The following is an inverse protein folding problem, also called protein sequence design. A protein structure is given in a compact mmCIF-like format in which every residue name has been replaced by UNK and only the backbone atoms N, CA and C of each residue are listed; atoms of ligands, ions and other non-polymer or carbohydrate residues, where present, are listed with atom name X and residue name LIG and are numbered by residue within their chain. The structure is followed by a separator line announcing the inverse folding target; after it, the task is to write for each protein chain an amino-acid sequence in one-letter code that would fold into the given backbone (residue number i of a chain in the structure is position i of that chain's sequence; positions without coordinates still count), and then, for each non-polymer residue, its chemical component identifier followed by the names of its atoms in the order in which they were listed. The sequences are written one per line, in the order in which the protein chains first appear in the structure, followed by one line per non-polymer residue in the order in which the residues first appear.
data_IF_921428631646
#
_entry.id   IF_921428631646
#
_cell.length_a   1.000
_cell.length_b   1.000
_cell.length_c   1.000
_cell.angle_alpha   90.00
_cell.angle_beta   90.00
_cell.angle_gamma   90.00
#
_symmetry.space_group_name_H-M   'P 1'
#
loop_
_entity.id
_entity.type
_entity.pdbx_description
1 polymer ?
#
# COMPACT_ATOMS: atom_id res chain seq x y z
N UNK A 1 26.14 -70.02 1.54
CA UNK A 1 25.22 -68.67 2.34
C UNK A 1 26.17 -67.66 1.51
N UNK A 2 25.44 -66.78 1.08
CA UNK A 2 26.43 -65.55 0.71
C UNK A 2 25.44 -64.32 1.42
N UNK A 3 26.00 -63.40 1.85
CA UNK A 3 25.30 -62.35 2.44
C UNK A 3 24.77 -61.88 1.13
N UNK A 4 23.49 -60.86 1.64
CA UNK A 4 23.18 -60.07 0.30
C UNK A 4 23.62 -58.61 1.22
N UNK A 5 24.70 -57.92 0.40
CA UNK A 5 24.79 -56.65 0.78
C UNK A 5 23.79 -55.71 -0.43
N UNK A 6 23.16 -54.87 0.46
CA UNK A 6 22.20 -54.03 0.08
C UNK A 6 22.66 -53.19 -0.27
N UNK A 7 22.73 -52.37 -1.65
CA UNK A 7 23.46 -51.25 -1.88
C UNK A 7 23.07 -49.80 -1.07
N UNK A 8 24.29 -49.27 -0.38
CA UNK A 8 24.07 -47.98 0.09
C UNK A 8 23.85 -46.92 -0.83
N UNK A 9 22.78 -46.61 -1.36
CA UNK A 9 22.32 -45.47 -2.06
C UNK A 9 22.61 -43.91 -1.18
N UNK A 10 23.04 -43.65 -0.38
CA UNK A 10 23.33 -42.32 0.10
C UNK A 10 22.78 -40.94 -0.34
N UNK A 11 22.53 -41.02 -1.92
CA UNK A 11 22.12 -39.92 -2.07
C UNK A 11 20.44 -39.52 -2.49
N UNK A 12 20.19 -41.15 -2.34
CA UNK A 12 18.81 -40.95 -2.17
C UNK A 12 17.85 -40.62 -0.47
N UNK A 13 19.37 -40.75 0.20
CA UNK A 13 18.85 -40.52 1.43
C UNK A 13 18.87 -38.92 1.79
N UNK A 14 20.16 -38.51 1.09
CA UNK A 14 20.21 -37.30 0.76
C UNK A 14 18.98 -35.98 0.43
N UNK A 15 18.50 -36.93 -0.41
CA UNK A 15 17.24 -35.92 -1.40
C UNK A 15 16.27 -36.37 -0.26
N UNK A 16 15.87 -37.47 0.34
CA UNK A 16 14.87 -37.47 1.20
C UNK A 16 14.72 -36.61 2.70
N UNK A 17 16.00 -36.50 2.95
CA UNK A 17 16.35 -35.56 4.14
C UNK A 17 16.13 -34.14 3.58
N UNK A 18 16.64 -33.46 2.61
CA UNK A 18 16.40 -32.51 1.85
C UNK A 18 14.86 -32.19 1.67
N UNK A 19 14.13 -32.94 1.28
CA UNK A 19 12.61 -33.17 1.00
C UNK A 19 11.92 -32.54 2.66
N UNK A 20 12.55 -33.17 3.60
CA UNK A 20 12.29 -33.05 4.93
C UNK A 20 12.52 -32.02 5.77
N UNK A 21 13.52 -31.03 5.31
CA UNK A 21 14.22 -29.66 5.52
C UNK A 21 12.88 -28.78 4.94
N UNK A 22 13.01 -29.23 3.49
CA UNK A 22 12.37 -27.83 2.80
C UNK A 22 10.49 -27.59 2.90
N UNK A 23 9.93 -28.41 3.84
CA UNK A 23 8.84 -28.25 4.46
C UNK A 23 8.23 -27.53 5.96
N UNK A 24 8.82 -26.72 6.52
CA UNK A 24 8.88 -26.63 7.78
C UNK A 24 8.90 -25.00 8.02
N UNK A 25 7.29 -24.60 6.75
CA UNK A 25 7.36 -22.97 7.30
C UNK A 25 7.54 -22.92 9.13
N UNK A 26 7.84 -22.06 9.55
CA UNK A 26 8.24 -22.08 11.29
C UNK A 26 7.24 -20.30 11.56
N UNK A 27 6.80 -20.40 12.77
CA UNK A 27 6.08 -19.27 13.31
C UNK A 27 4.54 -20.10 13.02
N UNK A 28 3.43 -19.31 13.67
CA UNK A 28 1.99 -19.57 13.82
C UNK A 28 1.03 -19.94 12.97
N UNK A 29 0.50 -20.52 12.85
CA UNK A 29 -0.44 -20.45 11.72
C UNK A 29 -1.61 -19.34 11.87
N UNK A 30 -1.69 -18.13 10.71
CA UNK A 30 -3.09 -17.44 11.43
C UNK A 30 -4.64 -18.26 10.59
N UNK A 31 -5.20 -18.35 12.01
CA UNK A 31 -6.66 -19.21 12.00
C UNK A 31 -7.66 -17.84 11.49
N UNK A 32 -7.34 -16.90 11.27
CA UNK A 32 -8.73 -15.18 11.33
C UNK A 32 -8.59 -15.16 12.54
N UNK A 33 -9.28 -14.17 12.37
CA UNK A 33 -9.93 -13.20 14.09
C UNK A 33 -10.75 -13.99 14.52
N UNK A 34 -10.45 -14.03 16.39
CA UNK A 34 -10.71 -14.29 16.58
C UNK A 34 -12.69 -14.27 16.69
N UNK A 35 -13.77 -14.70 17.13
CA UNK A 35 -14.94 -15.14 16.79
C UNK A 35 -15.69 -14.11 17.88
N UNK A 36 -16.18 -13.01 17.23
CA UNK A 36 -16.87 -12.25 17.80
C UNK A 36 -17.94 -12.47 18.64
N UNK A 37 -18.02 -12.12 20.07
CA UNK A 37 -18.58 -12.59 21.24
C UNK A 37 -20.04 -12.81 20.86
N UNK A 38 -20.93 -13.54 21.50
CA UNK A 38 -22.30 -14.30 20.79
C UNK A 38 -22.86 -13.06 21.56
N UNK A 39 -23.54 -12.16 20.28
CA UNK A 39 -24.52 -10.97 21.09
C UNK A 39 -26.28 -11.26 19.75
N UNK A 40 -27.16 -12.45 20.81
CA UNK A 40 -28.10 -12.61 19.94
C UNK A 40 -28.66 -11.53 19.38
N UNK A 41 -29.08 -10.39 20.03
CA UNK A 41 -29.71 -9.16 19.34
C UNK A 41 -28.66 -7.82 19.52
N UNK A 42 -29.18 -6.92 18.84
CA UNK A 42 -28.39 -5.43 18.74
C UNK A 42 -28.72 -4.80 19.95
N UNK A 43 -27.78 -3.88 20.68
CA UNK A 43 -28.68 -3.46 21.42
C UNK A 43 -29.43 -2.30 21.35
N UNK A 44 -30.05 -1.82 19.89
CA UNK A 44 -31.10 -1.10 19.92
C UNK A 44 -31.87 -1.86 18.83
N UNK A 45 -31.95 -3.14 18.58
CA UNK A 45 -33.16 -3.55 18.12
C UNK A 45 -34.50 -2.96 18.29
N UNK A 46 -35.30 -2.61 16.82
CA UNK A 46 -35.91 -2.30 17.37
C UNK A 46 -37.49 -3.37 17.63
N UNK A 47 -38.00 -3.71 18.67
CA UNK A 47 -39.29 -4.55 19.25
C UNK A 47 -39.86 -4.96 17.84
N UNK A 48 -40.58 -4.16 16.82
CA UNK A 48 -40.90 -4.76 15.73
C UNK A 48 -40.52 -5.70 14.26
N UNK A 49 -39.13 -5.99 15.10
CA UNK A 49 -38.16 -6.76 13.98
C UNK A 49 -37.25 -6.18 12.86
N UNK A 50 -36.46 -6.83 12.60
CA UNK A 50 -35.77 -5.81 11.16
C UNK A 50 -36.72 -6.85 10.16
N UNK A 51 -36.48 -5.23 9.23
CA UNK A 51 -36.91 -5.37 8.01
C UNK A 51 -36.16 -6.46 7.00
N UNK A 52 -36.07 -7.17 6.52
CA UNK A 52 -35.20 -8.05 5.93
C UNK A 52 -35.81 -7.65 4.34
N UNK A 53 -36.63 -6.84 3.73
CA UNK A 53 -36.89 -6.56 2.55
C UNK A 53 -35.70 -4.85 2.24
N UNK A 54 -35.13 -4.95 2.78
CA UNK A 54 -34.22 -3.83 2.81
C UNK A 54 -33.16 -3.76 1.91
N UNK A 55 -32.51 -2.89 1.38
CA UNK A 55 -31.80 -2.43 0.09
C UNK A 55 -30.58 -3.09 0.56
N UNK A 56 -29.64 -3.89 -0.32
CA UNK A 56 -28.39 -4.53 0.23
C UNK A 56 -27.62 -3.23 0.73
N UNK A 57 -27.00 -3.58 2.09
CA UNK A 57 -25.99 -2.59 2.98
C UNK A 57 -25.24 -1.91 1.98
N UNK A 58 -24.81 -2.09 1.04
CA UNK A 58 -24.10 -1.58 -0.46
C UNK A 58 -24.62 -0.18 -0.71
N UNK A 59 -25.87 -0.58 -0.78
CA UNK A 59 -26.83 0.75 -1.16
C UNK A 59 -27.95 1.00 -0.39
N UNK A 60 -27.94 1.42 1.35
CA UNK A 60 -28.79 1.28 1.74
C UNK A 60 -30.12 2.58 1.49
N UNK A 61 -28.97 4.01 1.00
CA UNK A 61 -29.89 5.24 0.94
C UNK A 61 -30.64 5.18 0.11
N UNK A 62 -31.07 4.20 -1.35
CA UNK A 62 -32.39 3.62 -1.83
C UNK A 62 -33.62 3.57 -1.20
N UNK A 63 -33.46 3.47 0.09
CA UNK A 63 -34.60 3.20 0.90
C UNK A 63 -35.38 4.10 1.06
N UNK A 64 -34.52 5.65 1.24
CA UNK A 64 -35.35 7.08 1.29
C UNK A 64 -36.21 7.46 -0.04
N UNK A 65 -36.07 7.11 -1.51
CA UNK A 65 -36.91 6.83 -2.68
C UNK A 65 -36.15 8.58 -3.41
N UNK A 66 -35.17 8.89 -3.01
CA UNK A 66 -35.00 9.89 -3.45
C UNK A 66 -33.86 10.28 -5.06
N UNK A 67 -34.50 10.11 -5.83
CA UNK A 67 -33.13 10.23 -6.92
C UNK A 67 -32.38 10.77 -6.96
N UNK A 68 -32.28 12.19 -6.92
CA UNK A 68 -31.76 13.02 -6.44
C UNK A 68 -30.25 12.72 -5.80
N UNK A 69 -30.17 12.38 -4.48
CA UNK A 69 -29.54 11.61 -3.70
C UNK A 69 -28.89 10.43 -4.82
N UNK A 70 -29.68 9.38 -4.78
CA UNK A 70 -28.97 8.97 -6.13
C UNK A 70 -27.89 8.76 -6.69
N UNK A 71 -28.06 10.12 -7.64
CA UNK A 71 -27.19 11.04 -8.52
C UNK A 71 -26.16 11.99 -7.97
N UNK A 72 -26.36 12.06 -7.00
CA UNK A 72 -24.82 12.49 -5.95
C UNK A 72 -24.17 11.55 -5.62
N UNK A 73 -24.56 10.49 -5.26
CA UNK A 73 -24.15 9.75 -4.24
C UNK A 73 -23.33 8.36 -5.83
N UNK A 74 -24.04 8.48 -6.46
CA UNK A 74 -23.27 8.12 -8.10
C UNK A 74 -22.18 8.71 -8.51
N UNK A 75 -22.33 9.91 -8.39
CA UNK A 75 -21.67 11.30 -8.88
C UNK A 75 -20.44 11.37 -7.96
N UNK A 76 -20.41 10.97 -6.64
CA UNK A 76 -19.29 10.93 -5.33
C UNK A 76 -18.53 10.02 -6.15
N UNK A 77 -19.07 8.29 -5.61
CA UNK A 77 -18.01 7.43 -5.97
C UNK A 77 -17.64 7.11 -7.29
N UNK A 78 -17.71 7.68 -8.31
CA UNK A 78 -16.70 8.41 -9.68
C UNK A 78 -15.84 9.21 -9.47
N UNK A 79 -16.27 10.55 -9.10
CA UNK A 79 -15.09 11.54 -8.73
C UNK A 79 -14.76 12.25 -7.95
N UNK A 80 -15.14 11.61 -6.38
CA UNK A 80 -14.14 11.91 -5.72
C UNK A 80 -12.63 11.60 -5.47
N UNK A 81 -12.06 12.53 -4.60
CA UNK A 81 -10.87 12.51 -5.04
C UNK A 81 -9.94 11.53 -3.94
N UNK A 82 -10.56 10.90 -2.67
CA UNK A 82 -10.36 10.15 -1.33
C UNK A 82 -10.53 8.70 -2.08
N UNK A 83 -11.29 8.40 -3.22
CA UNK A 83 -11.88 7.40 -3.63
C UNK A 83 -10.62 7.20 -4.52
N UNK A 84 -10.08 7.79 -5.20
CA UNK A 84 -9.07 7.88 -6.18
C UNK A 84 -8.00 7.37 -5.56
N UNK A 85 -7.47 7.72 -4.40
CA UNK A 85 -6.27 7.89 -3.41
C UNK A 85 -6.27 6.30 -2.63
N UNK A 86 -7.48 5.88 -2.08
CA UNK A 86 -7.64 4.56 -1.96
C UNK A 86 -7.60 3.54 -2.99
N UNK A 87 -7.97 4.07 -4.51
CA UNK A 87 -7.80 2.93 -5.42
C UNK A 87 -6.26 3.46 -5.77
N UNK A 88 -5.79 4.20 -5.88
CA UNK A 88 -4.01 4.56 -5.96
C UNK A 88 -3.45 3.67 -4.07
N UNK A 89 -4.22 3.68 -2.97
CA UNK A 89 -3.40 2.79 -1.77
C UNK A 89 -3.09 0.90 -2.25
N UNK A 90 -4.59 0.92 -2.73
CA UNK A 90 -4.77 -0.72 -3.57
C UNK A 90 -3.98 -1.16 -4.30
N UNK A 91 -3.33 -0.27 -5.41
CA UNK A 91 -2.48 -0.55 -6.36
C UNK A 91 -0.51 -0.71 -6.20
N UNK A 92 -0.60 0.63 -5.41
CA UNK A 92 1.29 0.54 -4.13
C UNK A 92 0.96 -1.31 -3.29
N UNK A 93 -0.43 -1.19 -2.41
CA UNK A 93 -0.47 -2.82 -1.55
C UNK A 93 -0.08 -4.35 -2.20
N UNK A 94 -0.55 -4.35 -3.67
CA UNK A 94 -0.62 -5.14 -4.79
C UNK A 94 0.75 -5.00 -5.23
N UNK A 95 1.13 -4.05 -5.72
CA UNK A 95 2.34 -3.56 -6.34
C UNK A 95 3.84 -4.25 -5.13
N UNK A 96 3.79 -3.96 -4.18
CA UNK A 96 4.64 -4.93 -2.73
C UNK A 96 4.19 -5.96 -2.66
N UNK A 97 2.89 -6.78 -3.11
CA UNK A 97 2.80 -7.73 -3.00
C UNK A 97 3.52 -8.67 -4.05
N UNK A 98 3.65 -8.03 -4.87
CA UNK A 98 4.00 -8.52 -6.14
C UNK A 98 5.90 -8.70 -6.49
N UNK A 99 6.19 -7.29 -5.45
CA UNK A 99 7.74 -7.52 -5.10
C UNK A 99 8.28 -8.74 -3.93
N UNK A 100 7.26 -8.51 -3.10
CA UNK A 100 7.45 -10.15 -2.17
C UNK A 100 7.00 -11.45 -2.92
N UNK A 101 6.33 -11.73 -3.67
CA UNK A 101 6.80 -12.85 -4.36
C UNK A 101 7.63 -12.70 -5.45
N UNK A 102 8.35 -11.75 -6.10
CA UNK A 102 9.98 -11.84 -7.02
C UNK A 102 10.64 -12.11 -5.81
N UNK A 103 10.76 -11.72 -5.03
CA UNK A 103 11.92 -12.52 -4.11
C UNK A 103 11.75 -13.88 -3.62
N UNK A 104 10.83 -14.70 -4.20
CA UNK A 104 10.99 -16.44 -4.29
C UNK A 104 11.63 -16.68 -5.20
N UNK A 105 11.99 -15.94 -6.35
CA UNK A 105 12.59 -16.45 -7.34
C UNK A 105 14.08 -15.76 -7.88
N UNK A 106 15.01 -16.33 -8.27
CA UNK A 106 16.28 -16.44 -8.63
C UNK A 106 16.12 -14.84 -9.12
N UNK A 107 16.98 -13.51 -8.45
CA UNK A 107 17.88 -12.55 -9.07
C UNK A 107 18.48 -12.05 -10.02
N UNK A 108 18.49 -11.61 -10.74
CA UNK A 108 19.48 -11.56 -11.85
C UNK A 108 19.89 -10.17 -12.36
N UNK A 109 21.18 -9.56 -12.77
CA UNK A 109 21.51 -8.26 -12.51
C UNK A 109 22.72 -8.67 -13.43
N UNK A 110 22.60 -7.74 -14.81
CA UNK A 110 23.74 -7.46 -15.61
C UNK A 110 24.23 -5.41 -15.58
N UNK A 111 25.53 -5.37 -15.22
CA UNK A 111 26.16 -4.29 -14.63
C UNK A 111 26.97 -4.14 -15.86
N UNK A 112 27.17 -2.97 -16.48
CA UNK A 112 28.67 -2.50 -17.07
C UNK A 112 29.20 -0.81 -16.55
N UNK A 113 30.25 -1.38 -16.53
CA UNK A 113 30.60 0.29 -15.95
C UNK A 113 31.78 0.22 -16.58
N UNK A 114 32.29 1.60 -16.59
CA UNK A 114 34.06 1.99 -17.59
C UNK A 114 33.99 3.12 -16.06
N UNK A 115 35.13 2.91 -15.67
CA UNK A 115 36.21 3.55 -14.64
C UNK A 115 37.36 4.07 -15.16
N UNK A 116 37.51 5.06 -15.28
CA UNK A 116 38.69 6.33 -15.36
C UNK A 116 39.47 6.81 -14.36
N UNK A 117 40.91 6.17 -13.98
CA UNK A 117 41.67 7.21 -12.91
C UNK A 117 42.51 7.38 -13.43
N UNK A 118 43.10 8.78 -12.76
CA UNK A 118 43.74 9.08 -13.22
C UNK A 118 45.09 9.53 -12.08
N UNK A 119 46.22 8.57 -11.58
CA UNK A 119 47.60 8.97 -10.33
C UNK A 119 47.68 10.29 -10.39
N UNK A 120 47.82 11.34 -9.56
CA UNK A 120 48.19 12.25 -9.36
C UNK A 120 50.06 12.61 -9.53
N UNK A 121 50.53 13.24 -10.98
CA UNK A 121 51.85 13.46 -10.87
C UNK A 121 52.33 14.56 -9.60
N UNK A 122 53.22 13.42 -8.75
CA UNK A 122 53.89 14.45 -7.93
C UNK A 122 55.49 13.96 -7.62
N UNK A 123 56.16 14.24 -9.05
CA UNK A 123 57.24 14.81 -9.75
C UNK A 123 57.48 16.18 -8.98
N UNK A 124 56.88 16.66 -9.27
CA UNK A 124 57.02 18.06 -8.78
C UNK A 124 57.10 18.75 -7.26
N UNK A 125 56.84 17.27 -6.83
CA UNK A 125 57.24 17.61 -4.87
C UNK A 125 58.60 16.78 -4.78
N UNK A 126 58.81 15.85 -5.61
CA UNK A 126 60.24 15.09 -5.69
C UNK A 126 61.42 15.70 -5.73
N UNK A 127 61.18 17.05 -6.69
CA UNK A 127 62.27 17.88 -7.08
C UNK A 127 62.64 18.85 -5.54
N UNK A 128 61.54 19.01 -4.87
CA UNK A 128 61.73 19.85 -3.61
C UNK A 128 62.50 19.43 -2.20
N UNK A 129 62.58 17.85 -2.91
CA UNK A 129 63.55 16.80 -1.95
C UNK A 129 65.13 17.28 -1.77
N UNK A 130 66.01 17.49 -1.11
CA UNK A 130 67.14 17.77 -1.27
C UNK A 130 68.26 16.01 -1.83
N UNK A 131 68.18 16.05 -3.27
CA UNK A 131 69.20 15.24 -3.16
C UNK A 131 70.43 15.10 -3.17
N UNK A 132 70.69 14.39 -1.51
CA UNK A 132 72.11 14.50 -1.00
C UNK A 132 72.80 13.71 -1.92
N UNK A 133 73.89 14.45 -2.92
CA UNK A 133 74.83 13.83 -3.66
C UNK A 133 75.65 12.60 -3.53
N UNK A 134 75.55 11.56 -4.11
CA UNK A 134 76.36 10.59 -4.42
C UNK A 134 76.41 10.21 -5.81
N UNK A 135 76.96 10.67 -6.94
CA UNK A 135 77.34 10.81 -8.56
C UNK A 135 77.29 9.25 -8.75
N UNK A 136 76.15 8.40 -8.63
CA UNK A 136 76.21 7.10 -8.93
C UNK A 136 75.60 6.63 -10.62
N UNK A 137 76.78 6.20 -11.33
CA UNK A 137 76.48 6.60 -12.50
C UNK A 137 75.86 5.74 -12.91
N UNK A 138 74.18 4.82 -13.55
CA UNK A 138 73.98 4.00 -13.98
C UNK A 138 72.62 3.68 -12.82
N UNK A 139 71.98 3.97 -11.96
CA UNK A 139 70.97 3.57 -11.10
C UNK A 139 69.77 4.98 -11.76
N UNK A 140 68.82 3.92 -12.25
CA UNK A 140 67.23 4.83 -12.95
C UNK A 140 66.81 5.45 -11.40
N UNK A 141 66.63 6.82 -11.29
CA UNK A 141 66.06 7.39 -10.21
C UNK A 141 64.30 6.72 -9.90
N UNK A 142 63.92 6.57 -8.98
CA UNK A 142 62.30 6.23 -8.51
C UNK A 142 61.47 7.19 -9.65
N UNK A 143 61.03 7.36 -11.02
CA UNK A 143 60.16 8.10 -11.20
C UNK A 143 59.35 8.18 -10.36
N UNK A 144 58.92 9.05 -9.28
CA UNK A 144 57.68 10.17 -8.93
C UNK A 144 56.76 10.16 -9.56
N UNK A 145 56.52 9.82 -11.19
CA UNK A 145 56.10 10.29 -12.30
C UNK A 145 54.63 9.83 -12.58
N UNK A 146 53.29 10.54 -12.12
CA UNK A 146 52.08 9.92 -12.54
C UNK A 146 51.92 8.99 -13.41
N UNK A 147 51.15 7.57 -12.95
CA UNK A 147 51.32 7.05 -13.85
C UNK A 147 50.02 7.05 -14.86
N UNK A 148 49.98 7.18 -15.95
CA UNK A 148 48.55 7.57 -16.85
C UNK A 148 47.42 6.78 -16.72
N UNK A 149 46.33 7.92 -17.51
CA UNK A 149 44.79 7.15 -16.94
C UNK A 149 44.79 5.59 -17.16
N UNK A 150 44.45 5.21 -16.04
CA UNK A 150 44.24 3.66 -15.94
C UNK A 150 42.75 3.77 -16.45
N UNK A 151 42.24 3.02 -17.26
CA UNK A 151 40.94 2.58 -17.97
C UNK A 151 40.88 1.18 -17.45
N UNK A 152 39.27 1.34 -17.06
CA UNK A 152 38.88 -0.05 -16.77
C UNK A 152 37.34 0.00 -17.19
N UNK A 153 37.32 -1.49 -18.24
CA UNK A 153 35.42 -1.59 -18.53
C UNK A 153 35.80 -2.71 -18.20
N UNK A 154 33.90 -3.34 -16.85
CA UNK A 154 33.67 -4.26 -16.71
C UNK A 154 32.18 -4.33 -17.45
N UNK A 155 32.09 -5.10 -17.73
CA UNK A 155 30.56 -6.31 -17.94
C UNK A 155 30.71 -7.44 -16.77
N UNK A 156 29.43 -7.62 -16.43
CA UNK A 156 29.24 -8.55 -15.84
C UNK A 156 27.41 -8.89 -15.87
N UNK A 157 27.31 -10.52 -15.65
CA UNK A 157 26.11 -11.06 -15.24
C UNK A 157 26.45 -11.89 -13.90
N UNK A 158 24.99 -11.30 -12.58
CA UNK A 158 25.26 -11.69 -11.77
C UNK A 158 23.51 -12.63 -11.61
N UNK A 159 23.86 -13.90 -10.50
CA UNK A 159 22.59 -14.29 -10.62
C UNK A 159 22.91 -15.03 -9.12
N UNK A 160 21.63 -14.49 -8.35
CA UNK A 160 21.51 -14.67 -6.43
C UNK A 160 20.05 -14.89 -6.20
N UNK A 161 20.09 -16.02 -5.75
CA UNK A 161 18.60 -16.71 -4.81
C UNK A 161 18.98 -17.40 -3.95
N UNK A 162 17.83 -16.85 -2.91
CA UNK A 162 17.89 -17.26 -1.22
C UNK A 162 17.20 -18.41 -1.35
N UNK A 163 17.41 -19.76 -0.79
CA UNK A 163 16.20 -20.37 -0.41
C UNK A 163 15.20 -20.63 0.36
N UNK A 164 14.38 -20.31 0.05
CA UNK A 164 13.50 -20.30 1.38
C UNK A 164 13.56 -21.58 2.43
N UNK A 165 14.63 -22.33 3.79
CA UNK A 165 14.48 -23.28 4.05
C UNK A 165 13.65 -23.57 5.46
N UNK A 166 13.61 -22.27 5.91
CA UNK A 166 12.29 -21.65 7.28
C UNK A 166 11.27 -21.17 6.69
N UNK A 167 10.96 -20.80 5.48
CA UNK A 167 9.51 -20.09 5.28
C UNK A 167 9.45 -18.70 5.77
N UNK A 168 10.74 -18.15 5.72
CA UNK A 168 10.76 -16.99 5.78
C UNK A 168 10.05 -15.72 5.05
N UNK A 169 10.36 -16.00 3.24
CA UNK A 169 10.14 -15.42 2.20
C UNK A 169 8.45 -16.13 2.32
N UNK A 170 8.16 -16.85 2.50
CA UNK A 170 7.10 -17.47 2.20
C UNK A 170 5.95 -16.70 3.09
N UNK A 171 6.49 -16.78 4.90
CA UNK A 171 5.48 -15.96 5.46
C UNK A 171 5.12 -14.41 4.99
N UNK A 172 6.80 -13.85 4.59
CA UNK A 172 6.45 -12.52 3.63
C UNK A 172 5.37 -12.17 2.65
N UNK A 173 5.47 -13.36 1.81
CA UNK A 173 4.16 -13.38 1.10
C UNK A 173 2.72 -13.49 1.31
N UNK A 174 2.83 -13.85 2.22
CA UNK A 174 1.26 -14.21 3.41
C UNK A 174 0.92 -13.23 3.96
N UNK A 175 2.09 -12.08 4.47
CA UNK A 175 1.91 -10.76 5.33
C UNK A 175 1.32 -10.20 3.90
N UNK A 176 2.05 -9.98 2.99
CA UNK A 176 2.25 -8.79 2.02
C UNK A 176 0.41 -9.25 1.30
N UNK A 177 0.09 -10.14 1.50
CA UNK A 177 -1.28 -10.49 0.57
C UNK A 177 -2.00 -10.16 1.91
N UNK A 178 -2.19 -10.83 2.52
CA UNK A 178 -3.50 -10.13 3.95
C UNK A 178 -3.02 -8.40 3.91
N UNK A 179 -2.05 -8.02 3.82
CA UNK A 179 -1.79 -6.65 3.68
C UNK A 179 -2.88 -5.74 2.61
N UNK A 180 -2.53 -6.88 1.61
CA UNK A 180 -3.38 -6.47 0.21
C UNK A 180 -5.26 -6.45 0.59
N UNK A 181 -5.35 -7.19 0.72
CA UNK A 181 -6.79 -7.84 0.88
C UNK A 181 -7.57 -7.04 2.42
N UNK A 182 -6.47 -6.17 3.43
CA UNK A 182 -6.95 -5.25 4.12
C UNK A 182 -7.39 -3.89 3.33
N UNK A 183 -6.18 -3.66 2.88
CA UNK A 183 -6.50 -2.21 1.91
C UNK A 183 -7.75 -2.41 0.69
N UNK A 184 -7.65 -3.47 0.41
CA UNK A 184 -9.27 -3.74 -0.28
C UNK A 184 -10.43 -3.48 0.33
N UNK A 185 -10.25 -4.03 1.73
CA UNK A 185 -11.30 -3.84 2.44
C UNK A 185 -11.20 -2.52 3.21
N UNK A 186 -10.24 -1.49 3.14
CA UNK A 186 -10.22 -0.17 3.69
C UNK A 186 -10.90 0.53 2.17
N UNK A 187 -11.20 0.12 1.50
CA UNK A 187 -11.36 0.72 -0.21
C UNK A 187 -12.85 0.74 -0.09
N UNK A 188 -13.34 -0.79 0.17
CA UNK A 188 -15.00 -0.73 0.41
C UNK A 188 -15.55 0.54 1.93
N UNK A 189 -14.62 0.32 2.46
CA UNK A 189 -15.12 1.05 3.91
C UNK A 189 -15.35 3.09 3.44
N UNK A 190 -13.95 3.47 2.30
CA UNK A 190 -14.26 4.69 2.24
C UNK A 190 -15.46 4.95 1.34
N UNK A 191 -15.73 3.71 0.39
CA UNK A 191 -16.44 4.34 -0.03
C UNK A 191 -18.53 4.72 0.47
N UNK A 192 -18.24 3.51 1.67
CA UNK A 192 -19.79 2.97 2.77
C UNK A 192 -19.22 4.96 3.25
N UNK A 193 -18.22 5.40 3.82
CA UNK A 193 -18.26 6.67 4.41
C UNK A 193 -18.67 8.03 3.38
N UNK A 194 -17.67 7.42 2.39
CA UNK A 194 -18.40 8.82 0.82
C UNK A 194 -20.23 8.49 1.43
N UNK A 195 -20.39 7.65 0.71
CA UNK A 195 -21.63 7.75 0.54
C UNK A 195 -22.89 8.20 1.82
N UNK A 196 -22.05 7.65 2.84
CA UNK A 196 -23.08 8.33 4.37
C UNK A 196 -22.66 9.75 4.34
N UNK A 197 -21.88 10.73 4.05
CA UNK A 197 -21.10 12.05 4.28
C UNK A 197 -22.34 13.16 2.58
N UNK A 198 -22.29 12.14 1.47
CA UNK A 198 -23.33 12.60 0.58
C UNK A 198 -24.73 13.10 1.60
N UNK A 199 -24.96 11.64 2.07
CA UNK A 199 -26.37 11.82 2.17
C UNK A 199 -26.90 12.67 3.64
N UNK A 200 -25.78 13.00 4.31
CA UNK A 200 -25.84 13.88 5.71
C UNK A 200 -25.98 14.86 4.88
N UNK A 201 -25.27 15.31 4.25
CA UNK A 201 -24.90 16.75 3.62
C UNK A 201 -26.16 16.92 2.74
N UNK A 202 -26.60 16.10 2.43
CA UNK A 202 -27.67 16.44 1.47
C UNK A 202 -29.17 16.42 2.30
N UNK A 203 -29.26 15.76 3.34
CA UNK A 203 -30.34 15.47 4.61
C UNK A 203 -30.28 17.09 4.84
N UNK A 204 -28.88 17.47 5.46
CA UNK A 204 -28.82 18.81 5.89
C UNK A 204 -29.52 19.72 5.49
N UNK A 205 -28.89 19.63 3.83
CA UNK A 205 -29.37 21.03 3.20
C UNK A 205 -31.24 20.84 2.87
N UNK A 206 -31.56 19.83 2.94
CA UNK A 206 -33.20 19.67 3.00
C UNK A 206 -33.54 20.05 4.09
N UNK A 207 -33.16 20.03 5.23
CA UNK A 207 -33.77 20.54 6.27
C UNK A 207 -33.57 21.80 6.05
N UNK A 208 -32.59 22.71 5.70
CA UNK A 208 -32.68 23.91 5.96
C UNK A 208 -33.57 24.17 4.89
N UNK A 209 -33.56 24.18 3.58
CA UNK A 209 -34.39 24.63 2.70
C UNK A 209 -35.92 24.48 2.86
N UNK A 210 -36.33 23.22 4.13
CA UNK A 210 -37.55 23.32 4.67
C UNK A 210 -37.67 24.61 6.00
N UNK A 211 -37.06 24.77 6.56
CA UNK A 211 -36.92 25.74 7.51
C UNK A 211 -36.92 27.12 7.13
N UNK A 212 -36.64 27.57 5.68
CA UNK A 212 -36.57 28.66 5.26
C UNK A 212 -37.73 28.82 4.68
N UNK A 213 -38.17 27.80 4.29
CA UNK A 213 -39.65 27.72 3.29
C UNK A 213 -40.67 27.85 5.03
N UNK A 214 -40.75 27.41 6.20
CA UNK A 214 -41.50 28.07 6.77
C UNK A 214 -41.56 29.00 7.82
N UNK A 215 -40.20 29.44 7.67
CA UNK A 215 -39.65 30.71 7.55
C UNK A 215 -40.59 32.11 7.06
N UNK A 216 -40.73 32.04 5.66
CA UNK A 216 -40.79 32.78 4.89
C UNK A 216 -42.64 32.75 4.55
N UNK A 217 -42.97 31.49 4.88
CA UNK A 217 -44.54 31.64 5.06
C UNK A 217 -45.23 32.14 6.33
N UNK A 218 -44.44 32.08 7.15
CA UNK A 218 -44.54 32.72 8.77
C UNK A 218 -44.88 34.15 8.65
N UNK A 219 -43.60 35.02 7.82
CA UNK A 219 -43.14 36.46 7.59
C UNK A 219 -44.38 36.78 6.35
N UNK A 220 -45.25 35.89 5.69
CA UNK A 220 -45.96 36.23 4.69
C UNK A 220 -47.48 36.21 5.72
N UNK A 221 -47.69 35.50 6.94
CA UNK A 221 -48.65 35.64 7.46
C UNK A 221 -48.65 36.82 8.80
N UNK A 222 -47.32 37.07 9.38
CA UNK A 222 -47.14 38.29 9.98
C UNK A 222 -47.84 39.67 9.32
N UNK A 223 -47.45 39.67 7.71
CA UNK A 223 -47.64 40.84 7.24
C UNK A 223 -48.89 41.02 7.06
N UNK A 224 -49.59 39.75 6.44
CA UNK A 224 -51.68 39.74 6.36
C UNK A 224 -52.19 40.27 7.57
N UNK A 225 -51.32 39.71 8.92
CA UNK A 225 -51.89 40.12 10.08
C UNK A 225 -51.87 41.67 10.62
N UNK A 226 -50.66 41.98 9.90
CA UNK A 226 -50.24 43.13 10.01
C UNK A 226 -51.49 44.26 9.39
N UNK A 227 -51.56 44.05 7.50
CA UNK A 227 -52.62 44.49 7.00
C UNK A 227 -54.16 44.75 7.66
N UNK A 228 -54.68 43.57 8.21
CA UNK A 228 -56.19 43.09 8.07
C UNK A 228 -55.61 44.18 9.58
N UNK A 229 -54.66 44.12 10.87
CA UNK A 229 -55.27 44.81 12.00
C UNK A 229 -55.08 46.70 11.69
N UNK A 230 -53.98 46.80 10.71
CA UNK A 230 -54.54 48.41 10.61
C UNK A 230 -56.19 48.78 9.66
N UNK A 231 -56.30 47.56 9.16
CA UNK A 231 -57.29 47.92 8.26
C UNK A 231 -58.63 48.42 9.37
N UNK A 232 -58.71 47.83 10.10
CA UNK A 232 -59.37 47.43 10.83
C UNK A 232 -59.24 48.82 11.52
N UNK A 233 -58.10 49.10 12.00
CA UNK A 233 -57.90 49.99 13.50
C UNK A 233 -58.58 51.75 12.43
N UNK A 234 -58.39 51.57 11.03
CA UNK A 234 -58.64 52.65 10.14
C UNK A 234 -60.04 52.58 9.82
N UNK A 235 -60.86 51.77 10.54
CA UNK A 235 -62.22 51.78 10.28
C UNK A 235 -63.17 51.91 11.45
N UNK A 236 -62.51 51.36 13.18
CA UNK A 236 -63.01 51.70 14.27
C UNK A 236 -62.82 50.56 14.72
#
# INVERSE_FOLDING_TARGET
MKPFSLPRHPALTLCAAACLLAGCTVGPDYRGAPAAPDAPTFVRAPASGIDTRAPAPSAWWHALNDRQLDDLIATALVYNPDLHAAQARLRAARAQLSQQRAAQLPKSSATVAAIRMREPDVSALGSLLPSNGSNQSGGTSPSLGGSGPLQLYSAGFDATWEIDLFGGTRRAVEAASAQAEAVDADLSDTQVSIAAEVATAYVDLRDQQQRLALSQRTAELQQTMLELTQQRRARG
#
